data_IF_539585469172
#
_entry.id   IF_539585469172
#
_cell.length_a   1.000
_cell.length_b   1.000
_cell.length_c   1.000
_cell.angle_alpha   90.00
_cell.angle_beta   90.00
_cell.angle_gamma   90.00
#
_symmetry.space_group_name_H-M   'P 1'
#
loop_
_entity.id
_entity.type
_entity.pdbx_description
1 polymer ?
#
# COMPACT_ATOMS: atom_id res chain seq x y z
N UNK A 1 -11.97 4.29 -4.27
CA UNK A 1 -11.19 5.33 -3.65
C UNK A 1 -9.51 5.59 -4.48
N UNK A 2 -8.52 6.64 -4.29
CA UNK A 2 -7.58 6.64 -5.88
C UNK A 2 -6.08 6.54 -4.92
N UNK A 3 -5.77 5.35 -4.32
CA UNK A 3 -4.69 5.04 -3.06
C UNK A 3 -3.36 5.44 -4.12
N UNK A 4 -3.65 4.51 -5.36
CA UNK A 4 -2.58 4.46 -6.26
C UNK A 4 -2.03 5.58 -7.03
N UNK A 5 -2.92 6.94 -7.29
CA UNK A 5 -2.69 7.79 -7.61
C UNK A 5 -1.70 8.91 -6.42
N UNK A 6 -2.23 8.81 -5.40
CA UNK A 6 -1.49 9.23 -4.42
C UNK A 6 0.09 8.61 -4.26
N UNK A 7 0.29 7.55 -4.06
CA UNK A 7 1.17 6.34 -4.05
C UNK A 7 2.29 7.02 -5.45
N UNK A 8 1.69 7.41 -6.53
CA UNK A 8 2.10 7.95 -7.42
C UNK A 8 2.86 8.75 -7.93
N UNK A 9 2.15 10.22 -7.20
CA UNK A 9 2.50 11.16 -7.00
C UNK A 9 3.84 11.64 -6.24
N UNK A 10 3.35 11.24 -4.47
CA UNK A 10 4.07 10.63 -3.76
C UNK A 10 5.82 10.35 -4.16
N UNK A 11 5.48 9.42 -4.79
CA UNK A 11 7.00 8.83 -5.03
C UNK A 11 7.86 9.21 -6.71
N UNK A 12 7.08 10.32 -7.13
CA UNK A 12 7.68 10.93 -7.57
C UNK A 12 8.43 12.59 -7.05
N UNK A 13 7.81 12.93 -5.72
CA UNK A 13 7.87 13.89 -4.94
C UNK A 13 9.25 12.89 -3.97
N UNK A 14 9.22 11.89 -3.83
CA UNK A 14 10.10 11.22 -3.30
C UNK A 14 11.71 11.50 -3.56
N UNK A 15 12.85 11.59 -3.06
CA UNK A 15 14.08 11.46 -3.10
C UNK A 15 14.39 9.84 -3.27
N UNK A 16 15.51 9.48 -4.12
CA UNK A 16 15.92 8.14 -3.74
C UNK A 16 16.54 7.94 -2.52
N UNK A 17 16.69 6.42 -1.64
CA UNK A 17 16.44 6.46 -0.24
C UNK A 17 15.02 7.03 1.13
N UNK A 18 14.68 7.52 0.17
CA UNK A 18 13.32 8.23 0.54
C UNK A 18 12.13 6.97 1.49
N UNK A 19 11.40 7.36 2.23
CA UNK A 19 10.47 6.25 2.98
C UNK A 19 9.11 6.88 2.70
N UNK A 20 8.26 5.56 2.46
CA UNK A 20 7.10 6.36 2.23
C UNK A 20 6.62 5.33 3.44
N UNK A 21 5.37 5.61 3.96
CA UNK A 21 4.52 5.33 5.20
C UNK A 21 2.70 5.22 4.46
N UNK A 22 2.27 4.02 4.32
CA UNK A 22 0.76 3.76 3.48
C UNK A 22 0.12 3.26 4.95
N UNK A 23 -0.63 4.05 6.01
CA UNK A 23 -1.65 3.08 6.56
C UNK A 23 -3.04 2.80 6.54
N UNK A 24 -3.65 1.53 7.49
CA UNK A 24 -4.51 0.68 6.91
C UNK A 24 -4.40 -0.23 6.19
N UNK A 25 -3.34 -0.45 5.63
CA UNK A 25 -3.45 -1.49 4.59
C UNK A 25 -4.25 -3.27 5.00
N UNK A 26 -4.67 -3.18 6.35
CA UNK A 26 -4.98 -4.84 6.53
C UNK A 26 -6.62 -4.35 6.46
N UNK A 27 -6.82 -3.27 6.80
CA UNK A 27 -8.31 -2.94 6.52
C UNK A 27 -9.55 -3.90 7.75
N UNK A 28 -8.78 -4.15 8.88
CA UNK A 28 -9.57 -5.03 9.90
C UNK A 28 -9.41 -6.53 9.70
N UNK A 29 -8.50 -6.55 8.34
CA UNK A 29 -8.16 -8.06 8.03
C UNK A 29 -9.06 -8.49 6.68
N UNK A 30 -9.93 -7.61 6.27
CA UNK A 30 -11.15 -7.89 5.16
C UNK A 30 -10.10 -7.80 3.80
N UNK A 31 -9.09 -7.18 3.88
CA UNK A 31 -8.14 -7.67 2.71
C UNK A 31 -7.69 -9.26 2.34
N UNK A 32 -7.64 -9.51 3.27
CA UNK A 32 -7.33 -11.42 3.24
C UNK A 32 -8.99 -12.15 3.19
N UNK A 33 -10.28 -11.74 3.40
CA UNK A 33 -11.61 -12.22 3.31
C UNK A 33 -11.66 -12.29 1.81
N UNK A 34 -11.67 -13.57 0.96
CA UNK A 34 -12.21 -13.69 -0.26
C UNK A 34 -13.71 -12.87 -0.74
N UNK A 35 -14.55 -13.04 0.56
CA UNK A 35 -15.64 -12.72 0.44
C UNK A 35 -16.45 -11.38 -0.17
N UNK A 36 -14.96 -10.36 0.92
CA UNK A 36 -15.35 -9.44 1.14
C UNK A 36 -14.94 -8.34 -0.25
N UNK A 37 -15.86 -8.06 -1.27
CA UNK A 37 -15.85 -7.44 -2.44
C UNK A 37 -16.52 -5.73 -2.23
N UNK A 38 -16.27 -5.34 -1.14
CA UNK A 38 -17.10 -3.94 -1.33
C UNK A 38 -15.79 -3.09 -1.57
N UNK A 39 -15.62 -1.46 -2.19
CA UNK A 39 -15.56 -0.96 -3.12
C UNK A 39 -13.85 -0.80 -2.22
N UNK A 40 -14.12 -0.52 -0.99
CA UNK A 40 -12.90 -0.11 -0.09
C UNK A 40 -12.05 -1.41 -0.04
N UNK A 41 -12.78 -2.23 0.22
CA UNK A 41 -11.60 -3.53 0.18
C UNK A 41 -11.17 -4.06 -1.11
N UNK A 42 -11.44 -3.79 -1.88
CA UNK A 42 -10.98 -3.80 -3.46
C UNK A 42 -10.01 -3.34 -3.43
N UNK A 43 -10.31 -1.39 -3.13
CA UNK A 43 -8.84 -0.67 -3.93
C UNK A 43 -8.05 -0.43 -2.86
N UNK A 44 -7.97 -1.12 -1.46
CA UNK A 44 -6.69 -1.99 -0.57
C UNK A 44 -6.00 -2.87 -1.30
N UNK A 45 -6.58 -3.70 -1.62
CA UNK A 45 -6.39 -4.97 -2.03
C UNK A 45 -5.18 -4.98 -2.99
N UNK A 46 -6.02 -4.39 -4.75
CA UNK A 46 -5.54 -3.75 -5.73
C UNK A 46 -4.02 -2.96 -4.98
N UNK A 47 -4.47 -2.00 -4.13
CA UNK A 47 -3.15 -1.16 -3.47
C UNK A 47 -2.29 -2.06 -3.08
N UNK A 48 -2.46 -3.29 -2.49
CA UNK A 48 -1.20 -3.99 -1.83
C UNK A 48 -0.83 -4.87 -3.06
N UNK A 49 -1.64 -5.35 -3.87
CA UNK A 49 -1.18 -6.11 -5.21
C UNK A 49 -0.35 -5.09 -5.73
N UNK A 50 -0.43 -4.26 -5.88
CA UNK A 50 0.05 -3.19 -7.07
C UNK A 50 1.77 -3.22 -6.37
N UNK A 51 1.73 -2.62 -5.46
CA UNK A 51 2.69 -1.89 -4.42
C UNK A 51 4.07 -3.36 -4.30
N UNK A 52 3.34 -4.60 -4.43
CA UNK A 52 4.34 -5.76 -4.19
C UNK A 52 4.93 -6.01 -5.23
N UNK A 53 4.24 -5.50 -6.31
CA UNK A 53 5.01 -6.03 -7.19
C UNK A 53 5.98 -4.31 -8.02
N UNK A 54 6.03 -3.59 -7.76
CA UNK A 54 6.58 -2.12 -7.74
C UNK A 54 8.08 -2.09 -7.61
N UNK A 55 8.82 -2.29 -8.64
CA UNK A 55 10.75 -2.86 -8.52
C UNK A 55 11.22 -1.55 -8.03
N UNK A 56 10.17 -0.65 -7.85
CA UNK A 56 10.79 1.42 -7.99
C UNK A 56 11.14 1.43 -6.57
N UNK A 57 10.55 0.26 -5.35
CA UNK A 57 10.93 0.11 -3.94
C UNK A 57 11.74 -0.94 -3.91
N UNK A 58 11.81 -0.73 -2.49
CA UNK A 58 12.06 -2.09 -1.36
C UNK A 58 10.76 -1.82 -0.58
N UNK A 59 9.77 -3.31 -0.61
CA UNK A 59 8.67 -3.05 0.37
C UNK A 59 8.54 -3.74 1.36
N UNK A 60 8.20 -3.30 3.17
CA UNK A 60 7.96 -4.13 4.36
C UNK A 60 6.64 -3.92 4.46
N UNK A 61 5.62 -4.96 4.85
CA UNK A 61 4.33 -4.56 5.22
C UNK A 61 4.67 -5.05 7.12
N UNK A 62 3.97 -3.53 7.97
CA UNK A 62 4.02 -4.70 9.63
C UNK A 62 2.53 -4.70 9.84
N UNK A 63 3.13 -5.39 11.04
CA UNK A 63 1.65 -5.74 11.66
C UNK A 63 1.55 -4.40 12.96
N UNK A 64 1.39 -3.52 12.97
CA UNK A 64 1.22 -2.20 13.40
C UNK A 64 0.10 -1.65 13.14
N UNK A 65 -0.56 -1.27 14.01
CA UNK A 65 -2.03 -0.95 13.94
C UNK A 65 -3.24 -1.39 13.28
N UNK A 66 -3.52 -0.93 12.16
CA UNK A 66 -4.61 -1.70 11.21
C UNK A 66 -3.57 -1.90 9.84
N UNK A 67 -2.29 -2.05 10.10
CA UNK A 67 -1.53 -2.74 8.94
C UNK A 67 -0.78 -1.48 8.12
N UNK A 68 0.85 -1.53 8.58
CA UNK A 68 1.52 -0.34 7.81
C UNK A 68 2.03 -0.72 6.85
N UNK A 69 2.30 -0.62 6.10
CA UNK A 69 3.42 -0.18 4.64
C UNK A 69 4.58 0.23 4.43
N UNK A 70 5.69 -0.15 4.50
CA UNK A 70 7.29 0.64 4.47
C UNK A 70 7.43 0.74 3.18
N UNK A 71 7.29 1.87 2.15
CA UNK A 71 8.17 1.40 0.68
C UNK A 71 9.02 2.54 0.58
N UNK A 72 10.25 1.76 0.43
CA UNK A 72 11.99 2.51 0.37
C UNK A 72 12.19 2.46 -1.30
N UNK A 73 11.90 4.17 -1.63
CA UNK A 73 12.28 4.36 -3.13
C UNK A 73 14.05 3.76 -3.34
N UNK A 74 14.03 2.91 -4.62
CA UNK A 74 15.17 2.86 -4.76
C UNK A 74 16.14 4.27 -5.48
#
# INVERSE_FOLDING_TARGET
MNYQSYYEHVLALLRTGGLLLIDNVLWGGSVANPDKTDEDTEAIRNLNTFLHADDRVSLSMLPVGDGLTLALKR
#
